data_IF_825685493834
#
_entry.id   IF_825685493834
#
_cell.length_a   1.000
_cell.length_b   1.000
_cell.length_c   1.000
_cell.angle_alpha   90.00
_cell.angle_beta   90.00
_cell.angle_gamma   90.00
#
_symmetry.space_group_name_H-M   'P 1'
#
loop_
_entity.id
_entity.type
_entity.pdbx_description
1 polymer ?
#
# COMPACT_ATOMS: atom_id res chain seq x y z
N UNK A 1 25.60 37.73 -2.18
CA UNK A 1 24.63 38.78 -1.39
C UNK A 1 24.21 39.81 -1.97
N UNK A 2 23.00 39.63 -2.96
CA UNK A 2 22.05 40.60 -2.89
C UNK A 2 20.52 40.38 -1.75
N UNK A 3 19.94 41.62 -1.40
CA UNK A 3 18.78 41.23 -0.23
C UNK A 3 17.79 41.93 -0.88
N UNK A 4 15.97 41.91 -0.74
CA UNK A 4 15.48 42.65 -0.86
C UNK A 4 14.44 41.66 -0.58
N UNK A 5 13.40 41.57 0.90
CA UNK A 5 12.43 42.51 1.05
C UNK A 5 11.74 42.39 0.08
N UNK A 6 9.74 42.95 0.78
CA UNK A 6 8.93 42.61 1.53
C UNK A 6 7.62 41.85 0.77
N UNK A 7 6.74 41.67 1.33
CA UNK A 7 5.22 41.13 1.35
C UNK A 7 3.95 40.44 1.57
N UNK A 8 3.37 41.46 3.09
CA UNK A 8 2.58 40.97 3.82
C UNK A 8 1.17 40.95 2.74
N UNK A 9 -0.04 40.60 2.68
CA UNK A 9 -1.01 41.03 3.28
C UNK A 9 -2.36 39.98 2.85
N UNK A 10 -3.08 39.63 4.24
CA UNK A 10 -4.10 39.88 5.09
C UNK A 10 -5.55 39.08 4.22
N UNK A 11 -5.89 38.55 5.28
CA UNK A 11 -7.58 38.30 5.75
C UNK A 11 -8.24 37.82 4.75
N UNK A 12 -9.31 36.39 5.64
CA UNK A 12 -10.45 36.39 5.58
C UNK A 12 -11.23 35.86 4.92
N UNK A 13 -12.73 35.79 5.22
CA UNK A 13 -13.19 34.84 6.21
C UNK A 13 -14.55 33.70 6.21
N UNK A 14 -14.69 32.98 6.97
CA UNK A 14 -15.58 31.78 6.85
C UNK A 14 -17.09 32.16 6.47
N UNK A 15 -17.65 30.87 6.74
CA UNK A 15 -18.78 30.62 6.55
C UNK A 15 -19.12 29.72 7.26
N UNK A 16 -20.29 29.46 8.55
CA UNK A 16 -20.87 28.29 9.08
C UNK A 16 -21.97 28.34 8.09
N UNK A 17 -22.92 27.01 8.60
CA UNK A 17 -24.51 26.87 8.19
C UNK A 17 -24.86 26.15 9.52
N UNK A 18 -25.12 26.74 10.28
CA UNK A 18 -26.34 26.73 11.14
C UNK A 18 -28.22 26.67 10.51
N UNK A 19 -28.74 25.55 11.00
CA UNK A 19 -29.56 25.82 10.88
C UNK A 19 -31.32 24.79 10.02
N UNK A 20 -31.76 23.80 10.94
CA UNK A 20 -33.07 23.81 10.17
C UNK A 20 -33.89 22.86 11.48
N UNK A 21 -34.60 23.60 12.10
CA UNK A 21 -35.59 23.07 13.58
C UNK A 21 -36.71 22.68 12.47
N UNK A 22 -37.33 21.55 13.18
CA UNK A 22 -38.97 21.05 12.84
C UNK A 22 -39.78 19.77 13.56
N UNK A 23 -39.93 19.91 14.48
CA UNK A 23 -41.64 20.35 15.28
C UNK A 23 -42.58 19.32 14.95
N UNK A 24 -43.03 18.91 15.76
CA UNK A 24 -44.48 18.00 15.67
C UNK A 24 -44.30 16.39 16.32
N UNK A 25 -44.57 16.31 17.27
CA UNK A 25 -46.41 16.51 17.77
C UNK A 25 -47.28 15.45 18.58
N UNK A 26 -47.26 15.57 19.65
CA UNK A 26 -48.36 14.89 20.10
C UNK A 26 -48.34 13.50 20.24
N UNK A 27 -48.40 12.89 21.25
CA UNK A 27 -49.30 11.55 22.46
C UNK A 27 -50.66 11.48 21.76
N UNK A 28 -50.43 10.11 21.38
CA UNK A 28 -52.25 9.53 22.15
C UNK A 28 -51.76 8.23 22.86
N UNK A 29 -52.43 8.27 23.74
CA UNK A 29 -52.57 7.04 24.27
C UNK A 29 -54.08 6.17 24.68
N UNK A 30 -53.78 4.77 24.28
CA UNK A 30 -55.04 4.02 23.62
C UNK A 30 -54.49 2.71 24.65
N UNK A 31 -54.95 2.78 26.02
CA UNK A 31 -55.07 1.83 26.69
C UNK A 31 -56.06 0.75 26.37
N UNK A 32 -55.83 -0.74 26.09
CA UNK A 32 -56.50 -1.84 25.94
C UNK A 32 -55.64 -2.65 26.26
N UNK A 33 -55.98 -3.63 27.50
CA UNK A 33 -55.31 -4.94 28.12
C UNK A 33 -55.88 -6.02 27.12
N UNK A 34 -54.60 -7.03 27.16
CA UNK A 34 -54.92 -8.26 27.48
C UNK A 34 -53.74 -9.08 27.43
N UNK A 35 -52.94 -10.18 28.13
CA UNK A 35 -52.65 -11.57 27.71
C UNK A 35 -50.57 -10.92 27.95
N UNK A 36 -50.29 -11.47 28.88
CA UNK A 36 -49.26 -12.04 29.19
C UNK A 36 -48.89 -13.24 27.85
N UNK A 37 -47.58 -13.29 27.27
CA UNK A 37 -46.87 -14.06 27.15
C UNK A 37 -45.69 -13.66 27.32
N UNK A 38 -44.89 -14.16 28.05
CA UNK A 38 -43.31 -14.63 28.42
C UNK A 38 -42.42 -15.17 27.05
N UNK A 39 -41.98 -14.22 26.76
CA UNK A 39 -40.91 -14.66 25.95
C UNK A 39 -39.81 -13.69 26.18
N UNK A 40 -38.95 -14.16 26.75
CA UNK A 40 -37.54 -13.84 26.82
C UNK A 40 -36.91 -13.79 25.76
N UNK A 41 -36.80 -13.35 24.67
CA UNK A 41 -35.62 -14.32 23.97
C UNK A 41 -34.08 -12.82 24.04
N UNK A 42 -33.41 -13.14 24.84
CA UNK A 42 -32.08 -12.74 24.90
C UNK A 42 -31.43 -12.98 23.45
N UNK A 43 -31.88 -11.66 23.09
CA UNK A 43 -30.58 -11.75 21.59
C UNK A 43 -29.54 -11.21 22.24
N UNK A 44 -28.67 -12.49 22.77
CA UNK A 44 -27.25 -11.73 22.82
C UNK A 44 -26.46 -11.86 21.58
N UNK A 45 -26.42 -10.58 21.46
CA UNK A 45 -25.80 -10.00 20.29
C UNK A 45 -23.74 -10.57 20.37
N UNK A 46 -23.82 -11.82 19.98
CA UNK A 46 -22.69 -12.10 19.82
C UNK A 46 -21.69 -10.95 18.65
N UNK A 47 -21.11 -9.91 18.95
CA UNK A 47 -21.01 -9.33 18.02
C UNK A 47 -19.68 -9.53 17.85
N UNK A 48 -18.87 -10.75 17.11
CA UNK A 48 -17.81 -11.18 16.49
C UNK A 48 -17.33 -9.43 16.16
N UNK A 49 -16.34 -9.24 17.12
CA UNK A 49 -15.71 -8.72 16.64
C UNK A 49 -14.47 -8.85 15.84
N UNK A 50 -15.08 -9.23 14.47
CA UNK A 50 -14.24 -9.36 13.45
C UNK A 50 -12.50 -8.46 13.53
N UNK A 51 -11.47 -9.13 13.85
CA UNK A 51 -10.40 -8.22 13.79
C UNK A 51 -9.79 -8.31 12.47
N UNK A 52 -10.35 -7.36 11.80
CA UNK A 52 -9.99 -6.35 10.62
C UNK A 52 -8.54 -5.68 10.70
N UNK A 53 -7.65 -6.80 10.43
CA UNK A 53 -6.45 -6.67 10.63
C UNK A 53 -5.99 -5.24 9.79
N UNK A 54 -5.29 -3.79 10.87
CA UNK A 54 -5.30 -2.79 10.44
C UNK A 54 -4.12 -3.22 9.33
N UNK A 55 -4.13 -3.58 7.83
CA UNK A 55 -3.62 -3.66 6.95
C UNK A 55 -3.44 -1.76 6.04
N UNK A 56 -2.35 -1.28 5.68
CA UNK A 56 -2.45 -0.21 5.38
C UNK A 56 -2.62 -0.39 3.62
N UNK A 57 -3.12 1.07 3.41
CA UNK A 57 -3.80 1.41 2.16
C UNK A 57 -2.73 1.05 1.37
N UNK A 58 -3.24 0.17 0.01
CA UNK A 58 -2.30 -0.12 -0.70
C UNK A 58 -2.75 1.56 -2.20
N UNK A 59 -1.65 1.70 -2.46
CA UNK A 59 -1.38 3.16 -3.10
C UNK A 59 -0.77 2.94 -4.62
N UNK A 60 -1.16 3.21 -5.45
CA UNK A 60 -0.23 3.45 -6.84
C UNK A 60 0.39 4.32 -7.14
N UNK A 61 1.44 4.25 -6.19
CA UNK A 61 2.75 5.31 -6.07
C UNK A 61 4.12 4.18 -6.65
N UNK A 62 3.99 3.38 -6.83
CA UNK A 62 5.44 2.46 -7.42
C UNK A 62 5.22 1.74 -8.44
N UNK A 63 6.26 1.88 -9.74
CA UNK A 63 6.10 1.59 -11.02
C UNK A 63 7.30 1.04 -11.14
N UNK A 64 7.50 0.30 -11.92
CA UNK A 64 8.67 -0.18 -13.21
C UNK A 64 8.53 -0.21 -14.47
N UNK A 65 9.77 -0.14 -15.00
CA UNK A 65 9.41 0.38 -16.24
C UNK A 65 10.98 0.24 -17.14
N UNK A 66 11.08 -0.21 -18.62
CA UNK A 66 12.36 -0.75 -18.97
C UNK A 66 12.71 0.95 -20.20
N UNK A 67 13.81 1.12 -20.06
CA UNK A 67 14.54 2.69 -20.27
C UNK A 67 14.50 2.21 -21.83
N UNK A 68 14.83 3.31 -22.28
CA UNK A 68 15.75 2.94 -23.94
C UNK A 68 17.05 2.33 -24.33
N UNK A 69 17.59 2.13 -22.84
CA UNK A 69 18.80 1.16 -23.03
C UNK A 69 18.87 -0.10 -22.44
N UNK A 70 17.00 -0.58 -22.23
CA UNK A 70 17.04 -1.49 -21.71
C UNK A 70 17.20 -2.16 -20.36
N UNK A 71 17.37 -1.17 -19.23
CA UNK A 71 17.83 -0.91 -18.14
C UNK A 71 16.29 -1.24 -17.32
N UNK A 72 16.00 -2.00 -16.70
CA UNK A 72 15.04 -2.04 -15.80
C UNK A 72 14.97 -0.60 -14.59
N UNK A 73 13.77 0.49 -14.54
CA UNK A 73 13.93 1.21 -13.80
C UNK A 73 12.99 0.98 -12.75
N UNK A 74 12.81 2.13 -11.47
CA UNK A 74 12.02 1.69 -10.42
C UNK A 74 11.53 3.12 -10.72
N UNK A 75 10.35 3.57 -10.37
CA UNK A 75 9.46 4.59 -9.99
C UNK A 75 8.64 4.62 -8.60
N UNK A 76 9.25 5.65 -7.93
CA UNK A 76 8.56 5.83 -6.79
C UNK A 76 8.50 6.94 -6.31
N UNK A 77 6.97 7.59 -6.20
CA UNK A 77 6.17 8.90 -5.35
C UNK A 77 5.99 8.79 -4.16
N UNK A 78 5.86 9.96 -3.29
CA UNK A 78 5.14 10.02 -1.81
C UNK A 78 4.40 10.84 -2.02
N UNK A 79 3.32 10.79 -0.79
CA UNK A 79 2.00 12.05 -0.67
C UNK A 79 2.53 12.78 0.34
N UNK A 80 3.70 12.71 0.93
CA UNK A 80 4.19 13.73 1.68
C UNK A 80 4.86 14.77 0.81
N UNK A 81 4.86 16.20 1.12
CA UNK A 81 5.70 17.17 0.48
C UNK A 81 6.48 17.28 0.35
N UNK A 82 7.40 16.82 1.16
CA UNK A 82 9.09 16.65 1.30
C UNK A 82 9.38 15.50 0.53
N UNK A 83 8.50 15.07 -0.38
CA UNK A 83 9.02 13.69 -0.81
C UNK A 83 9.04 12.32 -0.10
N UNK A 84 9.24 12.29 1.22
CA UNK A 84 9.68 11.38 2.09
C UNK A 84 9.05 10.40 1.88
N UNK A 85 9.94 8.56 1.82
CA UNK A 85 9.49 7.20 1.79
C UNK A 85 9.58 6.95 2.98
N UNK A 86 9.52 5.69 3.82
CA UNK A 86 10.31 4.85 4.79
C UNK A 86 10.29 3.29 4.12
N UNK A 87 11.68 3.08 4.34
CA UNK A 87 11.80 1.95 4.37
C UNK A 87 11.89 0.93 3.08
N UNK A 88 12.40 1.61 1.60
CA UNK A 88 12.19 0.62 0.12
C UNK A 88 12.57 -0.62 0.54
N UNK A 89 11.96 -1.22 -0.09
CA UNK A 89 12.62 -2.56 -0.73
C UNK A 89 12.06 -3.50 -1.89
N UNK A 90 12.86 -3.72 -2.56
CA UNK A 90 12.59 -5.20 -4.08
C UNK A 90 13.03 -6.62 -3.22
N UNK A 91 12.01 -7.65 -3.43
CA UNK A 91 12.31 -8.98 -3.02
C UNK A 91 11.63 -9.63 -4.29
N UNK A 92 12.85 -10.84 -4.57
CA UNK A 92 12.65 -11.48 -5.35
C UNK A 92 12.37 -12.75 -4.62
N UNK A 93 11.54 -13.30 -4.77
CA UNK A 93 11.17 -15.00 -4.84
C UNK A 93 10.90 -15.92 -5.72
N UNK A 94 11.53 -17.18 -5.49
CA UNK A 94 11.04 -18.23 -6.87
C UNK A 94 9.74 -18.32 -6.58
N UNK A 95 8.90 -18.20 -7.86
CA UNK A 95 7.57 -18.85 -8.08
C UNK A 95 7.51 -20.51 -8.44
N UNK A 96 7.06 -21.11 -6.97
CA UNK A 96 7.03 -22.86 -6.82
C UNK A 96 5.81 -23.27 -8.27
N UNK A 97 5.94 -24.02 -8.38
CA UNK A 97 4.51 -24.43 -8.99
C UNK A 97 3.81 -25.48 -8.06
N UNK A 98 2.36 -24.58 -8.27
CA UNK A 98 1.71 -24.79 -6.64
C UNK A 98 1.22 -26.24 -7.19
N UNK A 99 2.39 -27.00 -6.76
CA UNK A 99 2.35 -29.08 -6.17
C UNK A 99 0.84 -28.95 -5.69
N UNK A 100 -0.06 -29.55 -5.79
CA UNK A 100 -1.29 -30.02 -4.92
C UNK A 100 -1.68 -29.72 -3.66
N UNK A 101 -2.64 -29.05 -3.24
CA UNK A 101 -3.10 -28.48 -2.27
C UNK A 101 -2.64 -29.88 -1.39
N UNK A 102 -1.74 -30.28 -0.69
CA UNK A 102 -1.50 -31.42 0.22
C UNK A 102 -2.86 -31.57 1.05
N UNK A 103 -3.76 -32.49 1.01
CA UNK A 103 -4.39 -33.04 2.09
C UNK A 103 -3.89 -33.64 3.07
N UNK A 104 -4.33 -32.71 4.09
CA UNK A 104 -3.42 -33.23 5.39
C UNK A 104 -4.70 -34.48 5.95
N UNK A 105 -3.67 -35.51 6.00
CA UNK A 105 -3.87 -36.64 6.93
C UNK A 105 -2.73 -37.34 7.08
N UNK A 106 -1.62 -36.90 7.69
CA UNK A 106 -0.34 -37.39 8.32
C UNK A 106 0.20 -36.36 9.94
N UNK A 107 -0.49 -36.90 10.64
CA UNK A 107 0.12 -36.24 12.28
C UNK A 107 1.25 -37.22 12.08
N UNK A 108 2.22 -36.03 12.05
CA UNK A 108 3.50 -36.49 12.31
C UNK A 108 4.46 -35.23 12.61
N UNK A 109 4.83 -35.47 13.93
CA UNK A 109 5.05 -34.07 15.02
C UNK A 109 5.99 -33.16 14.39
N UNK A 110 5.38 -31.99 15.16
CA UNK A 110 6.13 -30.47 14.21
C UNK A 110 7.46 -30.82 14.38
N UNK A 111 8.51 -30.55 13.53
CA UNK A 111 10.01 -30.19 13.74
C UNK A 111 9.38 -28.79 14.57
N UNK A 112 10.06 -28.08 15.55
CA UNK A 112 10.43 -26.68 15.62
C UNK A 112 11.15 -25.93 14.31
N UNK A 113 10.45 -25.45 13.61
CA UNK A 113 11.29 -25.10 12.37
C UNK A 113 10.74 -23.52 13.36
N UNK A 114 12.51 -23.52 13.52
CA UNK A 114 13.15 -22.21 13.35
C UNK A 114 12.34 -21.44 12.30
N UNK A 115 12.06 -20.88 11.75
CA UNK A 115 11.57 -19.70 10.49
C UNK A 115 13.50 -19.67 10.07
N UNK A 116 13.01 -20.37 9.55
CA UNK A 116 14.55 -20.45 8.17
C UNK A 116 13.77 -19.55 7.04
N UNK A 117 14.41 -18.29 7.26
CA UNK A 117 13.87 -17.25 6.38
C UNK A 117 14.41 -17.15 5.07
N UNK A 118 12.50 -17.05 4.34
CA UNK A 118 12.97 -17.96 2.85
C UNK A 118 14.01 -17.00 2.04
N UNK A 119 14.86 -17.50 1.36
CA UNK A 119 15.65 -16.79 0.36
C UNK A 119 15.10 -15.99 -0.61
N UNK A 120 15.63 -15.21 -0.47
CA UNK A 120 14.93 -13.78 -1.55
C UNK A 120 16.24 -13.46 -1.70
N UNK A 121 16.07 -12.34 -3.20
CA UNK A 121 17.48 -11.82 -3.79
C UNK A 121 16.43 -10.37 -3.96
N UNK A 122 17.21 -9.33 -4.26
CA UNK A 122 16.84 -7.72 -4.46
C UNK A 122 17.83 -6.78 -3.10
N UNK A 123 17.32 -5.87 -2.84
CA UNK A 123 17.47 -5.23 -2.00
C UNK A 123 16.83 -4.51 -0.58
N UNK A 124 16.78 -3.97 0.45
CA UNK A 124 16.10 -3.37 1.36
C UNK A 124 17.20 -2.22 2.13
N UNK A 125 16.21 -1.08 2.16
CA UNK A 125 16.58 0.06 3.04
C UNK A 125 15.55 0.10 4.20
N UNK A 126 16.78 0.86 5.36
CA UNK A 126 16.07 0.77 6.25
C UNK A 126 15.93 2.58 6.28
N UNK A 127 14.94 2.90 7.41
CA UNK A 127 14.68 4.62 7.77
C UNK A 127 13.97 5.55 6.35
N UNK A 128 14.13 6.91 6.82
CA UNK A 128 13.31 7.27 5.69
C UNK A 128 14.24 8.27 4.91
N UNK A 129 14.05 7.85 3.31
CA UNK A 129 14.36 8.30 2.03
C UNK A 129 13.40 9.31 1.38
N UNK A 130 14.07 10.16 0.51
CA UNK A 130 13.54 10.89 -0.62
C UNK A 130 12.66 10.03 -1.89
N UNK A 131 11.29 9.68 -2.43
CA UNK A 131 11.38 9.05 -3.43
C UNK A 131 11.98 9.61 -4.82
N UNK A 132 12.34 8.79 -5.79
CA UNK A 132 12.87 8.60 -6.69
C UNK A 132 12.93 7.81 -8.02
N UNK A 133 13.50 8.43 -9.20
CA UNK A 133 13.55 7.53 -10.24
C UNK A 133 15.07 6.86 -9.83
N UNK A 134 15.21 5.55 -10.32
CA UNK A 134 16.77 4.77 -10.15
C UNK A 134 16.50 3.42 -11.16
N UNK A 135 18.23 2.30 -11.54
CA UNK A 135 18.11 1.52 -11.94
C UNK A 135 17.39 0.36 -10.69
N UNK A 136 16.51 -0.25 -11.00
CA UNK A 136 15.36 -1.07 -10.20
C UNK A 136 16.88 -1.96 -9.22
N UNK A 137 17.69 -2.55 -9.51
CA UNK A 137 18.62 -3.65 -8.83
C UNK A 137 20.03 -2.53 -8.04
N UNK A 138 19.58 -1.03 -8.52
CA UNK A 138 20.99 -0.52 -8.07
C UNK A 138 20.15 0.66 -7.07
N UNK A 139 20.15 0.38 -5.89
CA UNK A 139 19.18 1.56 -5.34
C UNK A 139 19.85 2.76 -5.04
N UNK A 140 19.94 4.27 -5.14
CA UNK A 140 20.37 5.46 -4.77
C UNK A 140 21.24 4.65 -3.57
N UNK A 141 22.55 5.35 -3.86
CA UNK A 141 23.98 5.31 -2.61
C UNK A 141 23.59 5.83 -1.27
N UNK A 142 23.06 6.60 -1.30
CA UNK A 142 22.56 7.69 0.25
C UNK A 142 21.66 6.85 0.83
N UNK A 143 21.10 5.54 0.27
CA UNK A 143 19.93 4.74 1.16
C UNK A 143 20.52 3.61 1.86
N UNK A 144 22.17 3.63 1.47
CA UNK A 144 22.74 2.09 2.01
C UNK A 144 22.13 1.10 2.15
N UNK A 145 21.62 0.81 1.17
CA UNK A 145 20.29 -0.84 1.14
C UNK A 145 21.55 -1.87 1.19
N UNK A 146 20.61 -2.94 1.83
CA UNK A 146 21.57 -4.44 1.81
C UNK A 146 20.71 -5.10 0.71
N UNK A 147 21.84 -5.44 0.01
CA UNK A 147 21.53 -6.12 -0.92
C UNK A 147 22.13 -7.63 -1.15
N UNK A 148 20.95 -8.38 -1.73
CA UNK A 148 21.26 -10.15 -1.68
C UNK A 148 21.02 -10.57 -2.91
N UNK A 149 22.00 -11.55 -3.49
CA UNK A 149 21.67 -12.15 -4.72
C UNK A 149 21.71 -11.02 -6.01
N UNK A 150 21.80 -11.94 -6.98
CA UNK A 150 22.13 -11.58 -8.65
C UNK A 150 21.01 -10.15 -8.56
N UNK A 151 21.75 -8.80 -9.32
CA UNK A 151 21.36 -7.42 -9.64
C UNK A 151 20.87 -7.49 -10.86
N UNK A 152 19.64 -8.46 -11.40
CA UNK A 152 19.40 -8.56 -12.73
C UNK A 152 17.54 -9.34 -12.36
N UNK A 153 16.77 -9.01 -12.86
CA UNK A 153 15.88 -10.18 -13.45
C UNK A 153 15.92 -11.30 -13.71
N UNK A 154 16.27 -12.43 -12.56
CA UNK A 154 16.04 -13.65 -12.98
C UNK A 154 14.62 -14.60 -13.19
N UNK A 155 14.94 -14.99 -14.13
CA UNK A 155 13.82 -16.13 -14.77
C UNK A 155 13.02 -17.09 -13.60
N UNK A 156 11.90 -17.46 -13.34
CA UNK A 156 10.96 -18.12 -12.47
C UNK A 156 10.90 -17.48 -11.20
N UNK A 157 11.20 -15.80 -11.31
CA UNK A 157 10.96 -15.43 -9.84
C UNK A 157 9.88 -14.24 -9.59
N UNK A 158 9.17 -13.88 -8.91
CA UNK A 158 8.41 -12.87 -8.76
C UNK A 158 8.85 -11.69 -8.01
N UNK A 159 8.94 -10.88 -7.89
CA UNK A 159 8.97 -9.76 -7.60
C UNK A 159 8.39 -8.46 -7.09
N UNK A 160 8.65 -8.13 -5.96
CA UNK A 160 7.97 -7.08 -5.08
C UNK A 160 8.71 -5.66 -4.76
N UNK A 161 8.31 -4.48 -5.43
CA UNK A 161 9.15 -3.45 -5.18
C UNK A 161 7.89 -2.84 -4.34
N UNK A 162 8.43 -2.01 -3.53
CA UNK A 162 7.42 -1.45 -2.42
C UNK A 162 8.39 -0.14 -1.47
N UNK A 163 7.32 0.59 -0.75
CA UNK A 163 7.73 1.67 0.86
C UNK A 163 6.55 1.82 1.16
N UNK A 164 6.75 2.07 2.43
CA UNK A 164 5.50 2.57 3.15
C UNK A 164 5.91 3.98 3.35
N UNK A 165 4.75 4.24 4.07
CA UNK A 165 4.36 6.30 4.68
C UNK A 165 5.80 6.49 5.50
N UNK A 166 6.24 7.44 5.35
CA UNK A 166 6.95 8.02 6.24
C UNK A 166 7.27 7.89 7.65
N UNK A 167 5.97 8.50 8.02
CA UNK A 167 5.49 8.76 9.78
C UNK A 167 4.87 7.64 9.84
N UNK A 168 4.33 6.62 9.39
CA UNK A 168 3.04 5.80 10.08
C UNK A 168 2.80 4.68 8.93
N UNK A 169 3.57 3.15 8.79
CA UNK A 169 3.84 2.28 7.82
C UNK A 169 2.19 1.75 7.96
N UNK A 170 1.31 2.03 8.98
CA UNK A 170 0.35 1.40 9.08
C UNK A 170 -1.34 2.14 7.82
N UNK A 171 -0.53 3.69 7.34
CA UNK A 171 -1.29 4.11 6.43
C UNK A 171 -1.55 3.76 5.23
N UNK A 172 -0.45 3.78 4.79
CA UNK A 172 -0.08 3.22 3.14
C UNK A 172 0.89 3.08 2.86
N UNK A 173 0.79 2.39 1.95
CA UNK A 173 2.01 1.36 1.17
C UNK A 173 1.96 1.60 -0.48
N UNK A 174 2.98 2.19 -1.35
CA UNK A 174 3.16 1.88 -2.97
C UNK A 174 3.62 0.17 -2.69
N UNK A 175 2.75 -0.04 -3.89
CA UNK A 175 3.70 -1.28 -3.83
C UNK A 175 3.64 -2.03 -5.04
N UNK A 176 4.35 -2.61 -6.12
CA UNK A 176 4.06 -3.31 -7.43
C UNK A 176 4.43 -4.40 -7.38
N UNK A 177 4.08 -5.30 -8.08
CA UNK A 177 4.61 -6.76 -7.98
C UNK A 177 5.09 -7.06 -10.02
N UNK A 178 6.06 -8.15 -10.20
CA UNK A 178 6.37 -8.24 -11.46
C UNK A 178 6.85 -9.41 -11.42
N UNK A 179 7.20 -9.73 -12.84
CA UNK A 179 7.90 -10.83 -13.01
C UNK A 179 8.98 -10.43 -14.05
N UNK A 180 9.50 -11.15 -14.77
CA UNK A 180 10.59 -11.14 -15.82
C UNK A 180 10.37 -11.21 -17.10
N UNK A 181 8.68 -11.64 -17.37
CA UNK A 181 8.05 -11.97 -18.53
C UNK A 181 7.13 -10.47 -18.68
N UNK A 182 6.84 -10.43 -17.28
CA UNK A 182 5.82 -9.60 -17.22
C UNK A 182 6.23 -7.96 -17.90
N UNK A 183 7.50 -7.89 -17.11
CA UNK A 183 8.79 -6.69 -17.89
C UNK A 183 8.72 -6.67 -18.79
N UNK A 184 8.95 -7.57 -19.72
CA UNK A 184 9.58 -7.68 -21.18
C UNK A 184 8.58 -7.34 -22.32
N UNK A 185 7.45 -7.36 -21.54
CA UNK A 185 5.91 -6.97 -22.41
C UNK A 185 5.49 -5.17 -21.88
N UNK A 186 6.23 -4.97 -20.50
CA UNK A 186 5.81 -3.47 -20.85
C UNK A 186 6.55 -2.47 -22.47
N UNK A 187 5.63 -1.48 -22.84
CA UNK A 187 5.58 -0.82 -24.05
C UNK A 187 6.54 0.30 -23.29
N UNK A 188 7.53 0.78 -24.71
CA UNK A 188 8.79 2.13 -24.46
C UNK A 188 7.69 2.68 -24.15
N UNK A 189 7.85 3.75 -22.96
CA UNK A 189 7.65 5.24 -22.71
C UNK A 189 6.43 4.40 -21.77
N UNK A 190 5.72 2.91 -21.17
CA UNK A 190 4.95 3.13 -20.38
C UNK A 190 5.46 2.25 -19.32
N UNK A 191 4.79 2.25 -18.30
CA UNK A 191 4.91 1.67 -16.83
C UNK A 191 4.19 0.78 -16.21
N UNK A 192 4.69 -0.32 -15.87
CA UNK A 192 3.98 -1.42 -15.05
C UNK A 192 3.93 -0.75 -13.80
N UNK A 193 2.57 -0.97 -13.12
CA UNK A 193 1.85 -0.54 -12.23
C UNK A 193 1.15 -1.57 -11.25
N UNK A 194 0.26 -1.34 -9.80
CA UNK A 194 -0.76 -2.53 -9.57
C UNK A 194 -1.78 -2.70 -10.13
N UNK A 195 -1.88 -1.78 -10.86
CA UNK A 195 -3.15 -1.66 -12.16
C UNK A 195 -3.03 -1.60 -13.46
N UNK A 196 -1.90 -2.47 -13.89
CA UNK A 196 -1.36 -2.69 -14.85
C UNK A 196 -0.22 -1.78 -15.53
N UNK A 197 -0.50 -2.03 -17.15
CA UNK A 197 0.42 -0.55 -17.88
C UNK A 197 -0.26 0.42 -17.97
N UNK A 198 0.45 1.23 -18.16
CA UNK A 198 -0.09 2.47 -18.50
C UNK A 198 1.39 3.66 -18.71
N UNK A 199 0.76 4.58 -19.32
CA UNK A 199 1.69 6.17 -20.18
C UNK A 199 2.35 6.27 -18.44
N UNK A 200 3.56 7.15 -18.57
CA UNK A 200 4.68 7.37 -17.45
C UNK A 200 3.45 8.72 -17.09
N UNK A 201 2.71 9.43 -17.69
CA UNK A 201 2.00 10.63 -17.22
C UNK A 201 1.00 10.28 -16.34
N UNK A 202 0.06 9.19 -17.28
CA UNK A 202 -0.62 8.89 -16.38
C UNK A 202 -0.80 8.13 -15.13
N UNK A 203 0.75 7.54 -14.49
CA UNK A 203 0.92 7.11 -13.44
C UNK A 203 1.40 8.34 -12.61
N UNK A 204 1.56 9.33 -13.29
CA UNK A 204 2.26 10.62 -12.18
C UNK A 204 0.79 11.34 -11.57
N UNK A 205 -0.49 11.37 -13.07
CA UNK A 205 -1.58 11.66 -12.24
C UNK A 205 -2.23 10.98 -11.31
N UNK A 206 -2.37 9.37 -11.65
CA UNK A 206 -3.05 8.50 -10.62
C UNK A 206 -2.26 8.38 -9.57
N UNK A 207 -0.65 8.92 -9.30
CA UNK A 207 -0.20 9.17 -7.92
C UNK A 207 -0.64 10.01 -7.14
N UNK A 208 -0.85 11.64 -7.95
CA UNK A 208 -0.59 12.96 -7.01
C UNK A 208 -2.38 12.67 -6.94
N UNK A 209 -3.30 12.10 -7.63
CA UNK A 209 -4.48 11.80 -7.33
C UNK A 209 -5.24 11.04 -5.84
N UNK A 210 -3.75 10.00 -5.66
CA UNK A 210 -3.89 9.30 -4.83
C UNK A 210 -3.55 9.56 -3.59
N UNK A 211 -3.28 10.83 -2.87
CA UNK A 211 -2.33 11.50 -1.84
C UNK A 211 -3.36 12.35 -0.87
#
# INVERSE_FOLDING_TARGET
>A
MPSWETGRRTDAPGRGCAGARGRGGTVDAGTRRARRVCLATALSSAILLSAAGCSPELRPLAAVYVDQRGTVQALLRSCDDDGRIASPWLHGTVVRPSGEASSDDAEDPAPEASATEEPWIGWDSRGVHKAADFPLFTPPPSWAAETRGPRTPQPGHRYELGFADPDDSYVYNGTVTFDARRLAEVPPGEVLTLHGTMTREAFEDLAAEAC
#
